data_IF_468016688629
#
_entry.id   IF_468016688629
#
_cell.length_a   1.000
_cell.length_b   1.000
_cell.length_c   1.000
_cell.angle_alpha   90.00
_cell.angle_beta   90.00
_cell.angle_gamma   90.00
#
_symmetry.space_group_name_H-M   'P 1'
#
loop_
_entity.id
_entity.type
_entity.pdbx_description
1 polymer ?
#
# COMPACT_ATOMS: atom_id res chain seq x y z
N UNK A 1 18.50 2.57 -6.98
CA UNK A 1 17.72 3.63 -8.09
C UNK A 1 15.79 3.31 -7.38
N UNK A 2 15.08 4.05 -7.81
CA UNK A 2 13.75 3.82 -7.44
C UNK A 2 13.05 2.99 -8.22
N UNK A 3 12.11 2.04 -8.21
CA UNK A 3 12.03 0.81 -8.94
C UNK A 3 10.15 0.81 -8.50
N UNK A 4 9.35 0.78 -9.72
CA UNK A 4 7.92 0.93 -9.99
C UNK A 4 7.89 -0.57 -10.15
N UNK A 5 6.93 -1.37 -8.91
CA UNK A 5 6.40 -2.64 -9.15
C UNK A 5 5.56 -3.11 -9.70
N UNK A 6 4.76 -2.39 -10.08
CA UNK A 6 3.54 -2.32 -10.97
C UNK A 6 2.92 -1.29 -10.97
N UNK A 7 1.65 -0.68 -11.66
CA UNK A 7 1.23 0.44 -11.94
C UNK A 7 1.18 0.81 -10.16
N UNK A 8 0.76 -0.21 -9.49
CA UNK A 8 -0.33 0.49 -8.30
C UNK A 8 0.91 0.44 -6.90
N UNK A 9 2.04 0.23 -6.68
CA UNK A 9 3.26 0.00 -6.04
C UNK A 9 4.57 0.40 -6.56
N UNK A 10 5.15 1.49 -5.72
CA UNK A 10 6.20 2.25 -5.94
C UNK A 10 7.15 2.16 -4.77
N UNK A 11 8.55 1.73 -5.20
CA UNK A 11 9.21 1.53 -4.37
C UNK A 11 10.78 2.26 -4.19
N UNK A 12 10.89 2.95 -3.28
CA UNK A 12 11.72 4.23 -3.31
C UNK A 12 13.48 3.80 -3.72
N UNK A 13 13.44 2.38 -2.66
CA UNK A 13 14.36 1.23 -2.70
C UNK A 13 14.28 -0.36 -2.88
N UNK A 14 13.90 -0.75 -4.15
CA UNK A 14 14.28 -2.31 -3.88
C UNK A 14 14.94 -2.78 -3.37
N UNK A 15 14.93 -3.92 -2.68
CA UNK A 15 15.39 -4.79 -1.75
C UNK A 15 15.53 -6.34 -1.53
N UNK A 16 16.04 -6.85 -2.59
CA UNK A 16 16.12 -8.40 -2.77
C UNK A 16 16.37 -9.07 -1.14
N UNK A 17 16.95 -8.45 -0.47
CA UNK A 17 17.49 -8.83 1.00
C UNK A 17 16.21 -8.78 1.89
N UNK A 18 14.97 -8.26 1.59
CA UNK A 18 14.01 -7.90 2.33
C UNK A 18 13.59 -9.30 3.14
N UNK A 19 13.43 -8.79 4.58
CA UNK A 19 12.34 -9.88 5.63
C UNK A 19 11.07 -9.55 5.29
N UNK A 20 10.70 -8.45 5.57
CA UNK A 20 9.57 -7.38 5.49
C UNK A 20 9.06 -6.48 4.61
N UNK A 21 7.92 -6.52 4.02
CA UNK A 21 7.70 -5.86 3.42
C UNK A 21 6.29 -4.77 3.71
N UNK A 22 6.53 -2.82 3.99
CA UNK A 22 5.97 -2.44 4.64
C UNK A 22 5.32 -1.38 3.10
N UNK A 23 3.57 -1.84 3.06
CA UNK A 23 2.55 -1.30 2.37
C UNK A 23 2.23 -0.05 2.93
N UNK A 24 2.13 1.25 1.92
CA UNK A 24 2.20 2.05 2.79
C UNK A 24 0.75 2.93 2.28
N UNK A 25 0.00 3.28 2.77
CA UNK A 25 -1.68 3.71 2.13
C UNK A 25 -1.54 4.93 2.27
N UNK A 26 -1.17 6.51 1.38
CA UNK A 26 -1.16 7.45 1.77
C UNK A 26 -2.67 8.08 1.85
N UNK A 27 -2.78 9.58 2.56
CA UNK A 27 -4.25 10.01 2.57
C UNK A 27 -4.96 10.08 0.86
N UNK A 28 -5.99 10.34 0.97
CA UNK A 28 -6.54 10.78 -0.25
C UNK A 28 -5.82 11.83 -1.34
N UNK A 29 -5.66 11.84 -2.18
CA UNK A 29 -5.03 12.64 -2.82
C UNK A 29 -3.70 12.57 -2.59
N UNK A 30 -2.62 11.55 -1.69
CA UNK A 30 -1.43 11.79 -1.51
C UNK A 30 -0.81 11.06 -2.45
N UNK A 31 0.87 11.17 -2.83
CA UNK A 31 1.65 10.37 -3.58
C UNK A 31 2.38 9.46 -2.69
N UNK A 32 3.29 8.71 -3.29
CA UNK A 32 4.23 7.63 -3.02
C UNK A 32 5.29 8.07 -2.41
N UNK A 33 5.83 9.88 -2.82
CA UNK A 33 6.92 10.32 -2.39
C UNK A 33 6.93 10.86 -1.01
N UNK A 34 5.65 10.79 -0.57
CA UNK A 34 5.83 10.81 0.90
C UNK A 34 6.26 10.47 1.89
N UNK A 35 6.78 9.55 1.83
CA UNK A 35 7.05 8.08 2.50
C UNK A 35 8.99 8.08 1.95
N UNK A 36 9.37 9.01 0.88
CA UNK A 36 10.54 8.70 0.80
C UNK A 36 11.93 9.22 1.51
N UNK A 37 11.54 9.79 2.37
CA UNK A 37 12.45 9.78 3.88
C UNK A 37 12.43 9.01 4.95
N UNK A 38 11.79 8.21 4.67
CA UNK A 38 11.10 7.10 5.90
C UNK A 38 12.53 5.67 5.27
N UNK A 39 12.56 5.65 3.95
CA UNK A 39 13.43 4.73 3.23
C UNK A 39 15.25 4.44 3.73
N UNK A 40 15.54 5.81 4.26
CA UNK A 40 16.58 5.64 5.29
C UNK A 40 16.76 5.24 6.71
N UNK A 41 15.46 5.34 7.18
CA UNK A 41 15.08 5.37 8.53
C UNK A 41 14.55 4.14 9.02
N UNK A 42 13.72 3.16 8.01
CA UNK A 42 13.48 1.93 8.58
C UNK A 42 14.70 0.73 8.58
N UNK A 43 14.74 -0.18 9.27
CA UNK A 43 16.06 -1.60 9.31
C UNK A 43 15.89 -1.50 7.51
N UNK A 44 17.07 -2.00 8.04
CA UNK A 44 18.00 -2.46 6.22
C UNK A 44 17.17 -3.96 5.77
N UNK A 45 16.40 -4.41 6.74
CA UNK A 45 15.81 -5.54 6.39
C UNK A 45 14.11 -5.33 5.79
N UNK A 46 13.97 -4.05 5.49
CA UNK A 46 12.03 -4.04 5.11
C UNK A 46 12.09 -2.97 3.79
N UNK A 47 11.60 -3.49 3.35
CA UNK A 47 10.97 -3.13 1.87
C UNK A 47 9.60 -2.17 2.08
N UNK A 48 10.18 -0.50 1.75
CA UNK A 48 9.00 0.45 1.66
C UNK A 48 8.35 0.17 0.31
N UNK A 49 6.79 0.27 0.39
CA UNK A 49 5.98 -0.38 -0.68
C UNK A 49 5.04 0.73 -0.93
N UNK A 50 5.02 1.75 -1.38
CA UNK A 50 4.15 3.06 -1.05
C UNK A 50 3.09 3.08 -2.36
N UNK A 51 2.30 2.52 -2.02
CA UNK A 51 1.05 2.26 -2.74
C UNK A 51 0.84 4.25 -4.03
N UNK A 52 0.22 3.87 -5.23
CA UNK A 52 -0.24 4.75 -6.14
C UNK A 52 -1.05 4.50 -6.92
N UNK A 53 -2.53 4.95 -6.39
CA UNK A 53 -3.73 5.45 -7.01
C UNK A 53 -3.88 5.88 -8.19
N UNK A 54 -4.47 5.77 -9.24
CA UNK A 54 -4.99 6.21 -10.42
C UNK A 54 -5.36 7.40 -10.18
N UNK A 55 -4.87 8.44 -11.18
CA UNK A 55 -4.99 10.21 -11.69
C UNK A 55 -4.45 10.72 -10.39
N UNK A 56 -2.98 10.62 -10.33
CA UNK A 56 -2.23 10.93 -9.75
C UNK A 56 -0.79 10.46 -9.81
N UNK A 57 0.21 11.33 -9.93
CA UNK A 57 1.87 11.18 -9.80
C UNK A 57 2.32 10.89 -10.96
N UNK A 58 2.98 9.78 -11.52
CA UNK A 58 2.73 8.92 -12.55
C UNK A 58 1.65 8.38 -13.17
N UNK A 59 0.84 8.26 -12.46
CA UNK A 59 -0.73 7.84 -13.50
C UNK A 59 -1.68 8.83 -13.56
N UNK A 60 -1.13 10.25 -14.05
CA UNK A 60 -2.27 11.28 -13.79
C UNK A 60 -3.04 11.24 -14.82
N UNK A 61 -2.68 10.61 -15.88
CA UNK A 61 -3.22 10.39 -17.45
C UNK A 61 -4.45 8.93 -17.08
N UNK A 62 -4.46 8.69 -16.28
CA UNK A 62 -5.60 7.56 -15.47
C UNK A 62 -6.62 8.16 -14.89
N UNK A 63 -7.87 7.90 -15.52
CA UNK A 63 -9.22 8.62 -14.83
C UNK A 63 -9.41 7.87 -13.47
N UNK A 64 -9.25 8.76 -12.08
CA UNK A 64 -9.28 8.49 -10.47
C UNK A 64 -10.81 7.25 -10.44
N UNK A 65 -10.42 6.29 -10.05
CA UNK A 65 -10.85 5.43 -9.39
C UNK A 65 -12.03 6.11 -7.89
N UNK A 66 -13.14 6.27 -8.12
CA UNK A 66 -13.99 6.81 -7.30
C UNK A 66 -14.81 5.53 -6.47
N UNK A 67 -14.75 4.72 -6.70
CA UNK A 67 -15.66 3.85 -6.24
C UNK A 67 -14.72 2.33 -5.48
N UNK A 68 -15.25 2.30 -3.68
CA UNK A 68 -13.89 1.29 -2.99
C UNK A 68 -13.95 0.14 -3.85
N UNK A 69 -15.20 -0.87 -4.37
CA UNK A 69 -14.93 -1.87 -4.70
C UNK A 69 -14.52 -2.24 -6.13
N UNK A 70 -14.58 -1.24 -6.58
CA UNK A 70 -13.95 -0.62 -8.01
C UNK A 70 -11.84 -1.30 -7.46
N UNK A 71 -11.73 -0.04 -7.04
CA UNK A 71 -10.11 0.30 -6.38
C UNK A 71 -9.81 -1.11 -5.74
N UNK A 72 -10.53 -1.95 -4.66
CA UNK A 72 -10.02 -2.66 -4.35
C UNK A 72 -10.09 -4.11 -4.99
N UNK A 73 -11.09 -4.49 -6.37
CA UNK A 73 -10.64 -5.30 -7.28
C UNK A 73 -9.51 -5.33 -8.19
N UNK A 74 -8.78 -4.15 -8.38
CA UNK A 74 -7.67 -4.26 -9.25
C UNK A 74 -6.35 -3.81 -8.17
N UNK A 75 -6.35 -3.72 -7.06
CA UNK A 75 -5.04 -2.86 -5.94
C UNK A 75 -5.31 -4.49 -5.38
N UNK A 76 -6.32 -5.28 -4.88
CA UNK A 76 -5.80 -6.48 -3.78
C UNK A 76 -4.95 -7.43 -4.87
N UNK A 77 -5.50 -7.80 -6.02
CA UNK A 77 -4.20 -8.78 -6.35
C UNK A 77 -3.39 -7.77 -7.14
N UNK A 78 -3.24 -6.43 -7.14
CA UNK A 78 -2.02 -6.35 -7.14
C UNK A 78 -0.80 -6.40 -6.04
N UNK A 79 -1.14 -6.15 -5.00
CA UNK A 79 -0.61 -6.05 -3.71
C UNK A 79 -0.24 -8.19 -3.48
N UNK A 80 -1.35 -8.49 -3.54
CA UNK A 80 -1.49 -10.55 -3.14
C UNK A 80 -0.06 -10.65 -4.37
N UNK A 81 0.10 -10.38 -5.70
CA UNK A 81 1.30 -10.68 -6.59
C UNK A 81 2.43 -10.11 -6.09
N UNK A 82 2.76 -9.54 -5.24
CA UNK A 82 3.94 -8.80 -4.70
C UNK A 82 3.65 -9.12 -2.98
N UNK A 83 3.39 -9.82 -2.44
CA UNK A 83 3.24 -10.07 -0.96
C UNK A 83 4.05 -11.87 -0.53
N UNK A 84 4.76 -12.25 -0.82
CA UNK A 84 5.04 -13.63 -0.94
C UNK A 84 6.60 -13.42 0.13
N UNK A 85 6.30 -12.67 1.06
CA UNK A 85 7.24 -11.77 1.98
C UNK A 85 6.41 -11.65 3.06
N UNK A 86 6.23 -12.06 4.62
CA UNK A 86 5.98 -11.05 5.55
C UNK A 86 5.37 -9.83 5.22
N UNK A 87 4.30 -9.36 5.25
CA UNK A 87 4.10 -8.30 5.08
C UNK A 87 3.57 -7.06 6.75
N UNK A 88 3.29 -5.89 6.10
CA UNK A 88 2.50 -5.35 7.23
C UNK A 88 2.20 -3.95 5.88
N UNK A 89 1.26 -3.07 7.35
CA UNK A 89 0.45 -2.53 6.34
C UNK A 89 0.67 -1.26 7.50
N UNK A 90 0.93 0.22 6.56
CA UNK A 90 0.47 1.58 7.25
C UNK A 90 -0.25 2.24 6.41
N UNK A 91 -1.63 2.76 6.96
CA UNK A 91 -2.70 3.83 6.26
C UNK A 91 -2.54 5.16 7.02
N UNK A 92 -2.84 6.10 6.68
CA UNK A 92 -2.89 7.54 7.04
C UNK A 92 -4.54 8.02 6.70
N UNK A 93 -5.25 8.09 7.51
CA UNK A 93 -6.74 8.86 6.90
C UNK A 93 -7.53 7.76 6.22
N UNK A 94 -7.90 8.22 4.89
CA UNK A 94 -8.70 7.50 3.84
C UNK A 94 -7.34 6.02 3.93
N UNK A 95 -6.28 6.43 3.70
CA UNK A 95 -5.43 5.19 3.74
C UNK A 95 -5.63 4.16 4.82
N UNK A 96 -5.96 4.23 5.81
CA UNK A 96 -6.07 3.43 7.15
C UNK A 96 -7.29 2.86 6.55
N UNK A 97 -8.51 3.38 5.82
CA UNK A 97 -10.11 2.68 5.96
C UNK A 97 -9.41 1.72 4.74
N UNK A 98 -8.36 2.38 3.71
CA UNK A 98 -8.19 1.10 2.52
C UNK A 98 -7.16 -0.37 2.85
N UNK A 99 -6.19 -0.06 3.89
CA UNK A 99 -5.64 -0.95 4.13
C UNK A 99 -6.38 -2.05 5.32
N UNK A 100 -7.42 -1.47 5.41
CA UNK A 100 -8.30 -2.27 6.67
C UNK A 100 -9.03 -3.04 5.28
N UNK A 101 -9.84 -2.48 4.47
CA UNK A 101 -10.67 -2.96 3.23
C UNK A 101 -9.49 -4.52 2.81
N UNK A 102 -8.27 -3.64 2.15
CA UNK A 102 -7.20 -4.76 1.44
C UNK A 102 -7.32 -5.73 2.22
N UNK A 103 -7.16 -5.58 3.83
CA UNK A 103 -6.13 -6.72 4.64
C UNK A 103 -7.67 -7.74 4.68
N UNK A 104 -9.12 -7.34 4.56
CA UNK A 104 -10.05 -8.24 4.87
C UNK A 104 -10.19 -9.02 3.84
N UNK A 105 -9.78 -8.52 2.21
CA UNK A 105 -10.15 -8.97 1.20
C UNK A 105 -8.54 -9.55 0.67
N UNK A 106 -7.74 -9.72 1.04
CA UNK A 106 -6.80 -10.47 0.97
C UNK A 106 -6.81 -11.94 1.28
N UNK A 107 -7.18 -11.82 2.83
CA UNK A 107 -7.64 -12.76 3.39
C UNK A 107 -9.21 -13.86 2.97
N UNK A 108 -9.56 -12.91 2.26
CA UNK A 108 -10.94 -13.56 1.55
C UNK A 108 -10.77 -14.22 0.29
N UNK A 109 -10.11 -13.55 -0.46
CA UNK A 109 -9.50 -14.07 -1.56
C UNK A 109 -8.20 -14.81 -2.04
N UNK A 110 -7.09 -14.72 -0.94
CA UNK A 110 -5.86 -15.18 -1.46
C UNK A 110 -5.26 -15.72 0.08
N UNK A 111 -6.35 -15.75 1.29
CA UNK A 111 -5.63 -16.45 2.38
C UNK A 111 -4.25 -15.42 2.94
N UNK A 112 -4.00 -14.88 2.37
CA UNK A 112 -3.24 -13.77 2.72
C UNK A 112 -3.63 -12.83 3.56
N UNK A 113 -2.74 -12.15 5.01
CA UNK A 113 -2.77 -11.37 6.34
C UNK A 113 -1.78 -10.69 6.25
N UNK A 114 -1.90 -9.36 6.75
CA UNK A 114 -0.39 -8.77 7.12
C UNK A 114 -0.14 -9.08 8.73
N UNK A 115 0.68 -9.06 8.88
CA UNK A 115 1.28 -9.28 10.10
C UNK A 115 1.08 -7.87 11.30
N UNK A 116 0.77 -6.83 10.35
CA UNK A 116 0.45 -5.64 11.66
C UNK A 116 -0.65 -5.19 10.51
N UNK A 117 -1.66 -4.28 11.00
CA UNK A 117 -2.20 -2.94 10.04
C UNK A 117 -2.10 -1.67 11.68
N UNK A 118 -1.23 -0.92 10.98
CA UNK A 118 -1.31 0.60 11.39
C UNK A 118 -1.95 1.52 10.95
N UNK A 119 -2.77 2.45 11.87
CA UNK A 119 -3.66 3.05 10.85
C UNK A 119 -4.01 4.90 11.99
N UNK A 120 -3.60 5.65 11.38
CA UNK A 120 -3.30 6.84 12.48
C UNK A 120 -4.70 7.84 11.00
N UNK A 121 -4.19 8.81 11.92
CA UNK A 121 -5.32 9.88 11.56
C UNK A 121 -6.45 9.65 10.69
N UNK A 122 -7.42 8.27 11.16
CA UNK A 122 -8.78 8.20 11.15
C UNK A 122 -9.90 7.66 12.57
N UNK A 123 -10.44 7.59 12.19
CA UNK A 123 -11.94 7.00 13.32
C UNK A 123 -11.35 5.26 13.03
N UNK A 124 -12.00 4.49 14.25
CA UNK A 124 -11.31 3.44 13.96
C UNK A 124 -12.11 2.70 12.86
N UNK A 125 -11.55 2.16 11.82
CA UNK A 125 -11.57 1.42 9.97
C UNK A 125 -13.56 0.78 10.28
N UNK A 126 -13.36 -0.01 12.02
CA UNK A 126 -14.73 -0.79 11.54
C UNK A 126 -16.07 0.21 12.31
N UNK A 127 -16.10 1.77 12.39
CA UNK A 127 -17.16 1.72 12.29
C UNK A 127 -17.48 3.48 11.08
N UNK A 128 -17.01 2.60 10.05
CA UNK A 128 -17.23 3.60 8.57
C UNK A 128 -17.98 2.13 7.78
#
# INVERSE_FOLDING_TARGET
MAKQINPWIFCARPNSQAKLRLFCFPCAGGLPGIYGPWVKQLPATVELCALQLPGRGRRTQEASITQLPELLAQLVPAIADYAPLPFAFLGHSFGGILGFEVAHELRRQFSLSPEHLCVCACAAPQVH
#
